data_IF_008259466029
#
_entry.id   IF_008259466029
#
_cell.length_a   1.000
_cell.length_b   1.000
_cell.length_c   1.000
_cell.angle_alpha   90.00
_cell.angle_beta   90.00
_cell.angle_gamma   90.00
#
_symmetry.space_group_name_H-M   'P 1'
#
loop_
_entity.id
_entity.type
_entity.pdbx_description
1 polymer ?
#
# COMPACT_ATOMS: atom_id res chain seq x y z
N UNK A 1 9.17 -6.31 -4.74
CA UNK A 1 9.74 -6.68 -6.30
C UNK A 1 8.22 -7.09 -7.08
N UNK A 2 8.60 -6.97 -8.10
CA UNK A 2 7.76 -7.62 -9.15
C UNK A 2 7.71 -8.76 -9.63
N UNK A 3 7.00 -9.81 -9.70
CA UNK A 3 7.18 -11.25 -10.23
C UNK A 3 6.93 -11.54 -11.53
N UNK A 4 7.46 -12.44 -12.10
CA UNK A 4 7.21 -12.71 -13.48
C UNK A 4 6.26 -12.36 -14.55
N UNK A 5 5.01 -13.40 -13.52
CA UNK A 5 3.31 -13.21 -13.83
C UNK A 5 2.70 -11.41 -13.82
N UNK A 6 3.43 -10.59 -12.78
CA UNK A 6 3.46 -9.13 -12.95
C UNK A 6 4.15 -8.29 -13.64
N UNK A 7 5.19 -8.74 -14.54
CA UNK A 7 5.78 -8.16 -15.28
C UNK A 7 5.01 -8.28 -16.77
N UNK A 8 4.75 -9.33 -17.03
CA UNK A 8 3.72 -9.60 -18.38
C UNK A 8 2.50 -9.24 -18.08
N UNK A 9 2.17 -9.29 -17.47
CA UNK A 9 0.70 -8.35 -16.76
C UNK A 9 0.83 -6.65 -17.22
N UNK A 10 2.23 -6.07 -17.21
CA UNK A 10 2.32 -4.57 -17.01
C UNK A 10 2.22 -4.30 -18.77
N UNK A 11 2.55 -5.28 -19.79
CA UNK A 11 2.69 -4.63 -20.98
C UNK A 11 1.45 -4.41 -21.25
N UNK A 12 0.44 -5.01 -20.92
CA UNK A 12 -1.01 -4.35 -21.54
C UNK A 12 -1.79 -3.60 -20.24
N UNK A 13 -0.99 -3.72 -19.09
CA UNK A 13 -1.33 -2.50 -18.41
C UNK A 13 -2.35 -1.17 -18.49
N UNK A 14 -3.68 -1.11 -17.75
CA UNK A 14 -4.13 0.38 -17.80
C UNK A 14 -3.40 1.55 -16.95
N UNK A 15 -3.01 2.72 -16.75
CA UNK A 15 -2.21 3.20 -15.51
C UNK A 15 -2.70 3.01 -14.28
N UNK A 16 -3.70 2.85 -14.15
CA UNK A 16 -4.40 2.07 -12.63
C UNK A 16 -4.01 1.13 -12.27
N UNK A 17 -3.93 -0.07 -13.48
CA UNK A 17 -3.39 -1.61 -12.69
C UNK A 17 -1.92 -1.09 -13.02
N UNK A 18 -0.96 -0.77 -13.54
CA UNK A 18 0.26 -0.22 -13.44
C UNK A 18 0.72 0.27 -11.85
N UNK A 19 -0.44 0.88 -11.67
CA UNK A 19 -0.01 2.11 -10.10
C UNK A 19 0.07 1.06 -9.06
N UNK A 20 -1.52 -0.01 -9.43
CA UNK A 20 -1.60 -0.95 -8.14
C UNK A 20 -0.42 -2.19 -7.75
N UNK A 21 0.09 -2.59 -9.31
CA UNK A 21 1.51 -3.62 -9.37
C UNK A 21 2.50 -3.14 -9.06
N UNK A 22 2.95 -1.57 -9.29
CA UNK A 22 3.56 -0.99 -8.64
C UNK A 22 4.00 -0.56 -6.91
N UNK A 23 2.62 -0.33 -6.48
CA UNK A 23 2.46 -0.02 -5.07
C UNK A 23 2.71 -1.75 -4.53
N UNK A 24 2.18 -2.38 -4.82
CA UNK A 24 2.24 -3.65 -4.33
C UNK A 24 4.19 -4.58 -4.53
N UNK A 25 4.52 -4.07 -5.67
CA UNK A 25 6.44 -4.31 -5.63
C UNK A 25 6.86 -3.76 -4.62
N UNK A 26 6.46 -1.87 -4.81
CA UNK A 26 7.02 -1.61 -3.34
C UNK A 26 7.45 -1.90 -2.01
N UNK A 27 5.76 -2.12 -1.67
CA UNK A 27 5.34 -2.64 -0.05
C UNK A 27 6.44 -4.21 0.27
N UNK A 28 6.22 -4.90 -1.15
CA UNK A 28 7.01 -6.26 -0.97
C UNK A 28 8.53 -6.09 -0.58
N UNK A 29 9.30 -5.20 -1.32
CA UNK A 29 10.67 -3.89 -1.30
C UNK A 29 10.93 -3.94 -0.26
N UNK A 30 10.02 -3.20 0.39
CA UNK A 30 10.99 -2.06 1.04
C UNK A 30 9.48 -2.13 2.99
N UNK A 31 9.55 -3.42 3.66
CA UNK A 31 9.01 -3.73 5.16
C UNK A 31 8.22 -2.74 5.42
N UNK A 32 8.71 -1.33 5.84
CA UNK A 32 8.55 -0.39 6.03
C UNK A 32 7.37 0.54 5.74
N UNK A 33 7.20 0.34 4.30
CA UNK A 33 6.14 0.56 2.79
C UNK A 33 5.18 -0.70 3.22
N UNK A 34 5.37 -1.71 3.19
CA UNK A 34 4.51 -3.04 3.60
C UNK A 34 3.38 -2.91 4.58
N UNK A 35 4.22 -2.95 5.65
CA UNK A 35 3.79 -2.75 7.55
C UNK A 35 2.78 -1.08 7.04
N UNK A 36 3.17 -0.02 6.57
CA UNK A 36 2.40 1.24 6.77
C UNK A 36 1.42 0.81 5.84
N UNK A 37 1.38 0.16 4.94
CA UNK A 37 0.11 0.08 3.90
C UNK A 37 -0.45 -1.02 4.46
N UNK A 38 -0.34 -2.03 5.50
CA UNK A 38 -1.29 -2.86 6.38
C UNK A 38 -1.87 -2.09 7.75
N UNK A 39 -1.04 -1.87 8.48
CA UNK A 39 -1.75 -1.42 9.35
C UNK A 39 -1.82 0.25 9.97
N UNK A 40 -1.74 0.79 8.90
CA UNK A 40 -2.20 1.98 8.80
C UNK A 40 -3.00 2.37 7.80
N UNK A 41 -2.68 2.36 6.35
CA UNK A 41 -3.59 2.74 5.12
C UNK A 41 -4.88 1.43 5.29
N UNK A 42 -4.70 0.20 5.13
CA UNK A 42 -5.92 -0.67 4.89
C UNK A 42 -6.73 -0.48 6.46
N UNK A 43 -6.14 -0.59 7.82
CA UNK A 43 -6.75 -0.39 8.96
C UNK A 43 -7.57 0.95 9.24
N UNK A 44 -7.13 1.50 8.77
CA UNK A 44 -7.64 3.06 8.82
C UNK A 44 -9.08 2.92 8.02
N UNK A 45 -8.89 2.97 6.55
CA UNK A 45 -9.76 2.30 5.68
C UNK A 45 -11.08 1.40 6.40
N UNK A 46 -10.63 -0.19 6.50
CA UNK A 46 -11.46 -0.69 7.73
C UNK A 46 -12.42 -0.21 8.92
N UNK A 47 -11.50 0.43 9.34
CA UNK A 47 -12.53 1.37 10.78
C UNK A 47 -13.18 2.26 10.44
N UNK A 48 -13.41 2.92 8.86
CA UNK A 48 -14.06 3.81 8.39
C UNK A 48 -13.79 5.66 8.39
N UNK A 49 -12.03 5.51 9.38
CA UNK A 49 -11.42 7.12 8.75
C UNK A 49 -10.34 6.83 7.94
N UNK A 50 -11.24 7.04 7.03
CA UNK A 50 -9.86 7.24 5.85
C UNK A 50 -9.22 8.74 5.56
N UNK A 51 -9.22 9.26 6.47
CA UNK A 51 -8.30 10.55 6.34
C UNK A 51 -7.00 9.91 6.87
N UNK A 52 -5.88 10.31 6.47
CA UNK A 52 -4.25 9.78 6.67
C UNK A 52 -3.77 10.87 5.85
N UNK A 53 -2.93 11.49 7.19
CA UNK A 53 -1.43 12.89 7.14
C UNK A 53 -0.28 12.13 7.53
N UNK A 54 0.52 13.11 7.15
CA UNK A 54 2.06 12.91 7.61
C UNK A 54 2.24 13.19 8.99
N UNK A 55 1.49 13.37 9.73
CA UNK A 55 1.73 13.25 11.52
C UNK A 55 1.09 11.37 11.46
N UNK A 56 0.01 10.60 10.52
CA UNK A 56 -0.24 9.29 11.04
C UNK A 56 1.27 8.30 10.51
N UNK A 57 1.82 8.70 9.29
CA UNK A 57 3.13 8.14 9.10
C UNK A 57 3.84 8.48 10.15
N UNK A 58 4.58 9.66 10.73
CA UNK A 58 5.48 10.17 11.63
C UNK A 58 5.17 9.52 12.75
N UNK A 59 3.73 9.04 12.95
CA UNK A 59 3.45 8.38 13.73
C UNK A 59 4.05 6.94 14.37
N UNK A 60 3.74 6.14 13.03
CA UNK A 60 3.90 5.01 12.74
C UNK A 60 5.54 4.51 12.64
N UNK A 61 6.10 5.41 12.06
CA UNK A 61 7.31 5.34 12.17
C UNK A 61 7.91 5.37 14.14
N UNK A 62 7.58 6.47 14.05
CA UNK A 62 7.79 6.62 15.47
C UNK A 62 7.59 4.82 16.48
N UNK A 63 6.72 4.41 16.38
CA UNK A 63 5.95 3.52 16.89
C UNK A 63 7.08 1.98 16.33
N UNK A 64 7.56 2.42 15.03
CA UNK A 64 8.63 0.94 14.55
C UNK A 64 10.26 1.06 15.20
N UNK A 65 10.60 2.88 15.45
CA UNK A 65 11.90 2.62 15.96
C UNK A 65 11.86 2.38 17.24
N UNK A 66 11.15 2.18 18.21
CA UNK A 66 11.14 0.72 19.06
C UNK A 66 11.41 0.01 19.27
N UNK A 67 11.62 -0.82 17.42
CA UNK A 67 11.76 -2.59 17.71
C UNK A 67 12.62 -2.65 16.88
N UNK A 68 13.20 -1.26 15.88
CA UNK A 68 14.50 -1.42 14.94
C UNK A 68 15.37 -0.37 14.99
N UNK A 69 16.50 -1.14 15.32
CA UNK A 69 17.42 0.28 15.88
C UNK A 69 17.93 0.93 14.43
N UNK A 70 17.80 -0.23 13.18
CA UNK A 70 18.49 0.99 12.06
C UNK A 70 18.01 2.19 11.64
N UNK A 71 16.28 2.19 12.06
CA UNK A 71 15.71 3.20 11.96
C UNK A 71 15.53 4.87 12.96
N UNK A 72 16.58 4.16 14.32
CA UNK A 72 16.63 5.01 15.06
C UNK A 72 18.04 6.35 14.42
N UNK A 73 18.54 5.66 13.62
CA UNK A 73 19.81 6.36 12.94
C UNK A 73 19.37 7.45 11.73
N UNK A 74 17.96 7.28 10.92
CA UNK A 74 17.97 7.71 9.83
C UNK A 74 17.77 9.24 10.34
N UNK A 75 18.62 9.98 9.57
CA UNK A 75 18.15 11.59 9.82
C UNK A 75 16.51 11.86 9.54
N UNK A 76 16.36 12.80 10.00
CA UNK A 76 14.83 13.50 9.77
C UNK A 76 14.59 13.66 8.38
N UNK A 77 15.45 14.12 7.82
CA UNK A 77 15.87 14.89 6.29
C UNK A 77 15.35 13.55 5.75
N UNK A 78 15.80 12.26 5.91
CA UNK A 78 15.43 11.18 5.03
C UNK A 78 14.34 10.97 5.44
N UNK A 79 13.70 11.02 6.38
CA UNK A 79 12.26 10.45 6.89
C UNK A 79 11.34 11.01 6.25
N UNK A 80 11.38 13.08 6.34
CA UNK A 80 10.53 13.47 5.76
C UNK A 80 10.63 13.09 3.85
N UNK A 81 11.95 13.00 3.40
CA UNK A 81 12.31 12.45 1.53
C UNK A 81 11.10 11.24 1.75
N UNK A 82 11.53 10.27 2.33
CA UNK A 82 10.53 8.69 2.12
C UNK A 82 9.33 9.07 2.43
N UNK A 83 8.54 10.15 3.18
CA UNK A 83 7.00 10.06 3.67
C UNK A 83 6.47 10.65 2.20
N UNK A 84 7.29 11.87 1.47
CA UNK A 84 6.77 12.46 0.82
C UNK A 84 6.75 11.49 -0.64
N UNK A 85 7.72 10.34 -0.93
CA UNK A 85 7.68 9.47 -1.59
C UNK A 85 6.61 8.44 -1.47
N UNK A 86 6.24 8.10 0.15
CA UNK A 86 5.27 7.11 -0.53
C UNK A 86 3.75 7.93 -0.03
N UNK A 87 3.33 8.90 0.12
CA UNK A 87 2.05 9.74 -0.40
C UNK A 87 2.42 10.23 -2.00
N UNK A 88 3.60 10.18 -2.39
CA UNK A 88 3.24 10.55 -3.28
C UNK A 88 2.86 9.16 -4.69
N UNK A 89 3.41 7.80 -4.02
CA UNK A 89 3.02 6.05 -4.09
C UNK A 89 1.70 6.67 -4.64
N UNK A 90 1.13 6.23 -2.97
CA UNK A 90 -0.64 6.23 -2.57
C UNK A 90 -1.08 6.93 -4.03
N UNK A 91 -1.03 8.38 -3.87
CA UNK A 91 -1.84 9.50 -5.15
C UNK A 91 -1.42 8.50 -6.42
N UNK A 92 -0.48 8.09 -7.21
CA UNK A 92 -0.22 7.54 -8.28
C UNK A 92 -0.54 6.70 -8.55
N UNK A 93 -0.49 5.57 -7.50
CA UNK A 93 -1.96 4.31 -7.32
C UNK A 93 -2.78 4.56 -7.21
N UNK A 94 -3.93 5.89 -7.35
CA UNK A 94 -4.84 6.52 -6.67
C UNK A 94 -5.76 5.67 -5.33
N UNK A 95 -4.84 5.38 -4.52
CA UNK A 95 -5.18 5.10 -3.57
C UNK A 95 -5.44 6.33 -2.15
N UNK A 96 -4.91 7.23 -2.65
CA UNK A 96 -4.91 8.56 -2.28
C UNK A 96 -5.53 9.48 -3.00
N UNK A 97 -6.17 10.25 -2.34
CA UNK A 97 -6.95 11.33 -3.15
C UNK A 97 -6.51 13.06 -2.43
N UNK A 98 -6.03 14.11 -2.99
CA UNK A 98 -5.76 15.37 -3.00
C UNK A 98 -5.92 16.39 -1.33
N UNK A 99 -7.12 15.60 -1.32
CA UNK A 99 -8.13 15.95 0.36
C UNK A 99 -7.86 15.82 1.18
N UNK A 100 -6.95 14.43 1.45
CA UNK A 100 -6.49 14.16 2.33
C UNK A 100 -6.92 12.43 2.99
N UNK A 101 -7.77 12.28 1.86
CA UNK A 101 -8.26 10.85 1.97
C UNK A 101 -8.09 9.42 1.29
N UNK A 102 -8.09 8.68 1.92
CA UNK A 102 -7.78 7.33 1.38
C UNK A 102 -8.67 6.86 0.12
N UNK A 103 -9.13 6.54 -0.43
CA UNK A 103 -9.83 5.80 -1.62
C UNK A 103 -9.93 4.40 -1.73
N UNK A 104 -11.28 3.84 -1.82
CA UNK A 104 -10.90 2.61 -1.74
C UNK A 104 -10.17 1.89 -3.13
N UNK A 105 -9.04 0.94 -3.25
CA UNK A 105 -8.53 0.43 -4.31
C UNK A 105 -10.04 -0.31 -4.94
N UNK A 106 -10.09 -0.26 -6.03
CA UNK A 106 -10.78 -0.75 -7.01
C UNK A 106 -10.25 -1.61 -8.36
N UNK A 107 -9.35 -2.73 -8.03
CA UNK A 107 -9.20 -3.91 -8.38
C UNK A 107 -9.33 -4.41 -9.79
N UNK A 108 -9.05 -4.46 -10.77
CA UNK A 108 -9.35 -5.60 -12.19
C UNK A 108 -9.35 -6.78 -11.27
N UNK A 109 -10.34 -7.97 -12.32
CA UNK A 109 -9.92 -9.06 -11.48
C UNK A 109 -8.17 -9.48 -12.19
N UNK A 110 -8.30 -9.43 -13.03
CA UNK A 110 -6.16 -9.77 -13.32
C UNK A 110 -5.39 -9.33 -12.66
N UNK A 111 -5.41 -8.20 -11.86
CA UNK A 111 -4.81 -7.64 -11.00
C UNK A 111 -5.14 -8.38 -9.30
N UNK A 112 -5.81 -8.17 -9.05
CA UNK A 112 -6.65 -9.18 -7.87
C UNK A 112 -6.16 -10.57 -8.18
N UNK A 113 -6.17 -11.01 -8.87
CA UNK A 113 -5.78 -12.93 -9.24
C UNK A 113 -4.34 -13.09 -8.49
N UNK A 114 -3.64 -12.04 -9.88
CA UNK A 114 -2.06 -11.99 -9.47
C UNK A 114 -1.44 -11.41 -8.26
N UNK A 115 -2.43 -10.41 -7.40
CA UNK A 115 -2.09 -10.33 -5.88
C UNK A 115 -2.15 -11.55 -5.18
N UNK A 116 -3.47 -11.98 -5.57
CA UNK A 116 -3.65 -13.07 -4.67
C UNK A 116 -2.87 -14.57 -4.61
N UNK A 117 -1.35 -14.43 -5.71
CA UNK A 117 -0.80 -15.53 -5.36
C UNK A 117 0.62 -15.45 -4.32
N UNK A 118 0.64 -14.77 -4.32
CA UNK A 118 1.67 -14.54 -3.03
C UNK A 118 1.23 -14.79 -1.15
N UNK A 119 1.76 -15.40 -0.75
CA UNK A 119 1.40 -15.69 0.38
C UNK A 119 2.62 -14.98 1.29
N UNK A 120 2.05 -14.15 1.99
CA UNK A 120 0.59 -13.43 2.34
C UNK A 120 0.13 -12.77 1.60
N UNK A 121 -1.02 -13.07 0.56
CA UNK A 121 -1.48 -12.03 -0.03
C UNK A 121 -1.36 -10.78 -0.33
N UNK A 122 -0.93 -10.03 -1.80
CA UNK A 122 -0.55 -8.88 -1.22
C UNK A 122 -1.94 -7.60 -1.79
N UNK A 123 -3.00 -8.42 -1.27
CA UNK A 123 -3.66 -7.58 -1.07
C UNK A 123 -4.35 -6.97 0.09
N UNK A 124 -3.45 -7.31 1.23
CA UNK A 124 -3.73 -7.09 2.38
C UNK A 124 -2.78 -5.14 2.61
N UNK A 125 -2.20 -4.64 1.30
CA UNK A 125 -2.04 -3.33 1.00
C UNK A 125 -2.27 -2.57 1.05
N UNK A 126 -3.86 -3.14 0.10
CA UNK A 126 -4.62 -2.00 -0.49
C UNK A 126 -5.62 -1.70 0.52
N UNK A 127 -6.40 -0.01 0.62
CA UNK A 127 -7.29 0.34 1.29
C UNK A 127 -8.88 -0.99 0.80
N UNK A 128 -9.33 -2.19 1.07
CA UNK A 128 -9.96 -2.64 0.47
C UNK A 128 -10.82 -3.76 1.11
N UNK A 129 -11.76 -4.14 1.64
CA UNK A 129 -12.46 -4.88 2.28
C UNK A 129 -12.44 -6.79 1.71
N UNK A 130 -10.96 -7.32 0.82
CA UNK A 130 -10.93 -8.22 0.90
C UNK A 130 -10.97 -8.93 1.69
N UNK A 131 -11.29 -10.39 1.91
CA UNK A 131 -12.68 -11.22 2.13
C UNK A 131 -13.20 -10.95 0.74
N UNK A 132 -13.37 -10.04 -0.34
CA UNK A 132 -14.35 -10.19 -1.52
C UNK A 132 -13.35 -11.14 -2.76
N UNK A 133 -12.83 -12.06 -2.18
CA UNK A 133 -12.57 -13.31 -3.34
C UNK A 133 -14.22 -14.11 -3.39
N UNK A 134 -15.20 -13.64 -3.54
CA UNK A 134 -15.81 -14.75 -4.09
C UNK A 134 -16.67 -15.53 -2.86
N UNK A 135 -17.49 -15.18 -2.09
CA UNK A 135 -19.00 -16.39 -1.58
C UNK A 135 -20.10 -15.12 -1.92
N UNK A 136 -20.85 -16.33 -2.43
CA UNK A 136 -22.81 -16.19 -3.05
C UNK A 136 -22.89 -15.43 -1.44
N UNK A 137 -23.46 -14.12 -1.07
CA UNK A 137 -24.25 -14.01 -0.06
C UNK A 137 -25.61 -14.44 0.24
N UNK A 138 -26.01 -15.45 0.57
CA UNK A 138 -27.11 -16.49 0.94
C UNK A 138 -28.42 -15.99 0.25
#
# INVERSE_FOLDING_TARGET
MLTDDEIELLVDATAAERGHLLWAAACRRYDLIGDFAEEVVRERFLLLTPTLTYEDFDRFVRGKVLWHTELAEVKESTLRKLRSNVFRMLCEAGLFADRGCLSRAVLSRRVAAALSKSSPSDLRFFPTNVDATGRPER
#
